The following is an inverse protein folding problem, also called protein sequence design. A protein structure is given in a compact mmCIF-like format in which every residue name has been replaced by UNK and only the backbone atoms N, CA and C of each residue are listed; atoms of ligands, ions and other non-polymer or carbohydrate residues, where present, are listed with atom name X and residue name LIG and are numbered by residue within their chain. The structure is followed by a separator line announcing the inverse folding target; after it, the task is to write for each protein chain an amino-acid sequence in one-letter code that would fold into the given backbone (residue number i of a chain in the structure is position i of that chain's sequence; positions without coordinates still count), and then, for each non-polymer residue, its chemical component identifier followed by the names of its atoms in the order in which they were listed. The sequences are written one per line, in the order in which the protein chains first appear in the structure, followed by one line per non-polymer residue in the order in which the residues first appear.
data_IF_003401154692
#
_entry.id   IF_003401154692
#
_cell.length_a   1.000
_cell.length_b   1.000
_cell.length_c   1.000
_cell.angle_alpha   90.00
_cell.angle_beta   90.00
_cell.angle_gamma   90.00
#
_symmetry.space_group_name_H-M   'P 1'
#
loop_
_entity.id
_entity.type
_entity.pdbx_description
1 polymer ?
#
# COMPACT_ATOMS: atom_id res chain seq x y z
N UNK A 1 -41.23 -24.35 26.82
CA UNK A 1 -42.02 -22.59 26.30
C UNK A 1 -41.57 -22.21 25.79
N UNK A 2 -42.09 -21.43 24.73
CA UNK A 2 -41.64 -20.66 23.84
C UNK A 2 -41.37 -19.16 24.45
N UNK A 3 -40.32 -18.07 24.03
CA UNK A 3 -40.32 -17.03 24.53
C UNK A 3 -40.94 -15.88 23.72
N UNK A 4 -41.60 -14.98 24.16
CA UNK A 4 -42.39 -14.23 23.29
C UNK A 4 -41.60 -13.42 22.18
N UNK A 5 -40.50 -12.66 22.30
CA UNK A 5 -39.94 -12.58 20.93
C UNK A 5 -39.83 -13.43 20.18
N UNK A 6 -39.63 -14.99 20.31
CA UNK A 6 -39.30 -15.76 19.13
C UNK A 6 -40.94 -15.70 17.81
N UNK A 7 -41.68 -14.89 18.62
CA UNK A 7 -43.01 -15.41 18.02
C UNK A 7 -43.02 -13.85 16.69
N UNK A 8 -42.34 -12.57 17.03
CA UNK A 8 -42.25 -11.28 16.52
C UNK A 8 -41.54 -11.71 14.91
N UNK A 9 -40.13 -12.60 15.19
CA UNK A 9 -39.35 -12.60 14.38
C UNK A 9 -40.21 -13.50 13.20
N UNK A 10 -41.20 -13.88 12.78
CA UNK A 10 -41.84 -14.88 11.99
C UNK A 10 -43.15 -13.93 11.04
N UNK A 11 -43.60 -12.74 11.44
CA UNK A 11 -44.53 -12.20 10.48
C UNK A 11 -43.99 -10.97 9.50
N UNK A 12 -42.43 -10.85 9.17
CA UNK A 12 -42.11 -9.91 8.23
C UNK A 12 -41.86 -10.86 7.10
N UNK A 13 -42.34 -11.84 6.35
CA UNK A 13 -42.62 -12.44 5.29
C UNK A 13 -43.91 -12.82 4.72
N UNK A 14 -44.57 -11.97 3.57
CA UNK A 14 -45.55 -12.08 2.74
C UNK A 14 -45.91 -11.34 2.02
N UNK A 15 -45.92 -11.44 0.67
CA UNK A 15 -45.93 -11.35 -0.62
C UNK A 15 -46.50 -10.14 -1.18
N UNK A 16 -47.06 -9.81 -2.45
CA UNK A 16 -47.31 -8.72 -3.25
C UNK A 16 -46.10 -7.72 -3.53
N UNK A 17 -45.95 -7.33 -5.01
CA UNK A 17 -46.31 -8.13 -6.65
C UNK A 17 -44.87 -7.86 -7.75
N UNK A 18 -44.37 -8.13 -8.38
CA UNK A 18 -45.02 -9.11 -10.02
C UNK A 18 -45.09 -7.92 -10.82
N UNK A 19 -44.26 -7.75 -11.90
CA UNK A 19 -44.68 -7.41 -13.24
C UNK A 19 -43.73 -5.84 -13.04
N UNK A 20 -43.43 -4.97 -14.04
CA UNK A 20 -44.16 -4.83 -15.64
C UNK A 20 -42.32 -5.09 -16.50
N UNK A 21 -42.47 -5.76 -17.08
CA UNK A 21 -41.44 -5.48 -18.34
C UNK A 21 -41.68 -4.59 -19.65
N UNK A 22 -40.06 -4.45 -20.42
CA UNK A 22 -40.86 -3.87 -21.40
C UNK A 22 -40.31 -1.93 -21.46
N UNK A 23 -39.58 -1.47 -22.35
CA UNK A 23 -38.52 -1.44 -23.32
C UNK A 23 -38.01 -0.48 -23.75
N UNK A 24 -36.69 -0.53 -24.83
CA UNK A 24 -36.56 0.46 -25.93
C UNK A 24 -35.84 1.84 -25.28
N UNK A 25 -34.38 2.01 -25.82
CA UNK A 25 -34.15 2.54 -27.24
C UNK A 25 -32.54 2.67 -26.98
N UNK A 26 -32.34 1.44 -28.33
CA UNK A 26 -30.59 1.59 -28.63
C UNK A 26 -30.53 2.69 -29.60
N UNK A 27 -29.19 3.19 -29.30
CA UNK A 27 -28.41 3.95 -30.43
C UNK A 27 -26.87 3.62 -30.77
N UNK A 28 -26.45 3.10 -32.40
CA UNK A 28 -25.04 2.59 -31.77
C UNK A 28 -24.31 4.01 -31.57
N UNK A 29 -23.18 3.93 -31.27
CA UNK A 29 -21.95 4.80 -31.76
C UNK A 29 -20.39 3.84 -32.15
N UNK A 30 -20.69 3.45 -33.20
CA UNK A 30 -19.54 2.37 -33.93
C UNK A 30 -18.45 3.33 -34.08
N UNK A 31 -17.16 3.26 -33.81
CA UNK A 31 -16.41 3.71 -34.60
C UNK A 31 -14.68 2.98 -34.58
N UNK A 32 -14.30 2.06 -35.16
CA UNK A 32 -13.83 1.25 -35.36
C UNK A 32 -13.09 1.09 -36.65
N UNK A 33 -11.62 1.06 -36.03
CA UNK A 33 -10.86 1.03 -37.39
C UNK A 33 -10.72 1.69 -38.66
N UNK A 34 -8.98 3.20 -38.18
CA UNK A 34 -8.23 2.69 -39.29
C UNK A 34 -6.93 2.50 -38.88
N UNK A 35 -6.31 1.72 -39.81
CA UNK A 35 -5.21 1.06 -39.08
C UNK A 35 -4.08 1.34 -39.23
N UNK A 36 -2.88 0.54 -38.76
CA UNK A 36 -1.15 0.79 -39.04
C UNK A 36 -0.86 0.57 -40.09
N UNK A 37 0.28 0.65 -40.83
CA UNK A 37 1.31 0.35 -40.12
C UNK A 37 2.45 1.30 -40.04
N UNK A 38 3.71 1.22 -39.63
CA UNK A 38 5.08 2.06 -40.11
C UNK A 38 5.77 2.10 -41.55
N UNK A 39 6.21 3.70 -42.06
CA UNK A 39 7.42 3.42 -42.77
C UNK A 39 8.30 3.71 -42.43
N UNK A 40 9.83 3.46 -42.87
CA UNK A 40 11.19 3.20 -42.77
C UNK A 40 11.26 4.93 -43.51
N UNK A 41 12.73 5.70 -43.28
CA UNK A 41 13.10 7.04 -44.02
C UNK A 41 14.67 6.49 -43.01
N UNK A 42 15.68 6.43 -43.79
CA UNK A 42 16.77 7.13 -43.74
C UNK A 42 17.82 6.19 -44.79
N UNK A 43 18.47 7.70 -45.84
CA UNK A 43 19.53 8.31 -45.73
C UNK A 43 19.76 9.76 -46.17
N UNK A 44 21.10 10.31 -46.02
CA UNK A 44 22.85 9.85 -45.81
C UNK A 44 22.95 10.96 -44.93
N UNK A 45 24.57 11.22 -44.79
CA UNK A 45 25.54 10.32 -44.52
C UNK A 45 26.06 9.95 -43.00
N UNK A 46 27.34 10.32 -42.37
CA UNK A 46 28.50 10.42 -43.33
C UNK A 46 29.69 9.71 -42.67
N UNK A 47 30.70 9.24 -43.55
CA UNK A 47 31.75 7.73 -43.43
C UNK A 47 33.25 8.63 -42.84
N UNK A 48 33.86 8.08 -41.63
CA UNK A 48 35.15 8.08 -41.66
C UNK A 48 34.97 6.93 -41.04
N UNK A 49 36.53 5.80 -42.15
CA UNK A 49 36.59 4.40 -40.72
C UNK A 49 37.87 4.47 -40.72
N UNK A 50 38.35 3.71 -39.21
CA UNK A 50 39.67 3.18 -38.75
C UNK A 50 38.95 2.32 -37.87
N UNK A 51 38.81 0.99 -37.65
CA UNK A 51 40.10 -0.01 -37.23
C UNK A 51 41.37 0.62 -36.60
N UNK A 52 41.64 -0.50 -35.45
CA UNK A 52 41.33 -2.12 -35.30
C UNK A 52 41.85 -2.80 -33.87
N UNK A 53 41.55 -3.66 -33.50
CA UNK A 53 42.11 -4.55 -32.60
C UNK A 53 42.24 -4.16 -30.96
N UNK A 54 42.76 -4.86 -30.09
CA UNK A 54 42.02 -4.81 -28.92
C UNK A 54 43.37 -4.71 -27.48
N UNK A 55 43.10 -4.35 -26.23
CA UNK A 55 44.32 -4.09 -25.42
C UNK A 55 43.52 -4.92 -24.41
N UNK A 56 44.13 -5.60 -23.51
CA UNK A 56 43.84 -6.12 -22.32
C UNK A 56 44.70 -6.61 -21.02
N UNK A 57 44.62 -5.51 -20.50
CA UNK A 57 44.98 -4.73 -19.19
C UNK A 57 44.52 -3.45 -18.57
N UNK A 58 44.48 -3.26 -17.22
CA UNK A 58 45.09 -3.93 -15.83
C UNK A 58 44.17 -3.89 -14.73
N UNK A 59 44.66 -5.09 -13.90
CA UNK A 59 44.13 -4.92 -12.35
C UNK A 59 44.67 -4.19 -11.39
N UNK A 60 44.52 -3.60 -10.36
CA UNK A 60 44.98 -2.44 -9.52
C UNK A 60 44.44 -1.70 -9.37
N UNK A 61 43.92 -0.48 -8.87
CA UNK A 61 44.56 -0.49 -7.16
C UNK A 61 43.18 -0.22 -6.08
N UNK A 62 43.59 -0.79 -4.77
CA UNK A 62 42.42 -0.77 -3.88
C UNK A 62 42.60 0.62 -2.90
N UNK A 63 42.01 1.73 -3.05
CA UNK A 63 42.05 2.62 -1.66
C UNK A 63 41.08 2.06 -1.15
N UNK A 64 41.31 1.40 0.12
CA UNK A 64 40.80 2.12 1.65
C UNK A 64 41.04 3.05 2.39
N UNK A 65 39.85 4.01 2.01
CA UNK A 65 39.59 5.19 2.85
C UNK A 65 38.62 4.62 4.09
N UNK A 66 38.97 4.56 5.26
CA UNK A 66 38.44 4.19 6.56
C UNK A 66 37.40 5.86 6.71
N UNK A 67 36.16 5.57 6.68
CA UNK A 67 34.94 5.95 7.49
C UNK A 67 34.86 5.20 8.68
N UNK A 68 35.18 6.14 9.83
CA UNK A 68 35.04 5.36 11.32
C UNK A 68 34.19 4.93 11.59
N UNK A 69 34.30 3.67 12.61
CA UNK A 69 33.30 3.25 13.18
C UNK A 69 32.55 4.40 14.44
N UNK A 70 31.81 5.01 13.81
CA UNK A 70 30.84 5.97 14.86
C UNK A 70 30.01 4.25 15.46
N UNK A 71 30.14 3.92 16.86
CA UNK A 71 29.59 2.84 16.92
C UNK A 71 27.75 3.10 16.84
N UNK A 72 27.26 2.61 16.19
CA UNK A 72 25.82 2.55 15.40
C UNK A 72 24.89 1.80 17.43
N UNK A 73 24.17 2.93 17.87
CA UNK A 73 24.02 2.40 19.45
C UNK A 73 22.86 1.87 18.99
N UNK A 74 22.89 0.43 18.79
CA UNK A 74 22.23 -0.19 19.11
C UNK A 74 21.33 -0.33 20.23
N UNK A 75 20.66 0.78 20.35
CA UNK A 75 19.84 0.71 21.93
C UNK A 75 19.08 -0.38 21.95
N UNK A 76 19.57 -0.96 22.81
CA UNK A 76 18.34 -2.37 22.93
C UNK A 76 17.58 -2.02 24.33
N UNK A 77 16.76 -1.95 23.55
CA UNK A 77 15.51 -0.88 24.31
C UNK A 77 14.79 -2.79 24.49
N UNK A 78 14.90 -2.93 26.07
CA UNK A 78 13.93 -4.14 26.60
C UNK A 78 12.80 -3.51 26.68
N UNK A 79 11.95 -4.64 25.79
CA UNK A 79 10.96 -4.69 25.19
C UNK A 79 9.60 -4.05 25.93
N UNK A 80 9.03 -3.03 25.47
CA UNK A 80 7.97 -2.02 25.64
C UNK A 80 6.58 -3.02 25.98
N UNK A 81 6.57 -3.53 27.00
CA UNK A 81 5.37 -4.86 27.09
C UNK A 81 3.78 -3.60 27.42
N UNK A 82 3.04 -3.32 26.41
CA UNK A 82 2.15 -2.70 26.39
C UNK A 82 0.78 -3.76 26.54
N UNK A 83 -0.23 -2.51 26.53
CA UNK A 83 -1.43 -3.13 27.13
C UNK A 83 -2.05 -3.96 25.31
N UNK A 84 -2.97 -5.03 25.57
CA UNK A 84 -3.90 -5.42 24.08
C UNK A 84 -4.43 -4.81 23.45
N UNK A 85 -4.99 -4.14 23.66
CA UNK A 85 -5.81 -2.68 23.18
C UNK A 85 -5.13 -2.33 22.88
N UNK A 86 -3.36 -2.24 22.64
CA UNK A 86 -2.70 0.03 22.80
C UNK A 86 -3.00 -0.05 21.08
N UNK A 87 -2.93 -0.83 20.19
CA UNK A 87 -2.98 -0.69 18.59
C UNK A 87 -4.43 -0.42 18.10
N UNK A 88 -5.37 -0.80 18.85
CA UNK A 88 -6.53 -0.75 18.65
C UNK A 88 -7.03 1.10 18.85
N UNK A 89 -6.73 1.51 19.71
CA UNK A 89 -6.90 2.45 20.76
C UNK A 89 -5.96 3.65 20.05
N UNK A 90 -4.63 3.17 19.99
CA UNK A 90 -4.20 4.51 18.96
C UNK A 90 -4.55 4.43 17.53
N UNK A 91 -4.98 3.36 16.70
CA UNK A 91 -5.73 3.82 15.60
C UNK A 91 -6.98 4.57 15.87
N UNK A 92 -7.84 4.23 16.59
CA UNK A 92 -9.17 5.21 16.91
C UNK A 92 -8.81 6.60 17.09
N UNK A 93 -7.59 6.71 17.90
CA UNK A 93 -7.19 8.57 18.38
C UNK A 93 -6.61 8.56 17.50
N UNK A 94 -6.11 8.38 16.10
CA UNK A 94 -4.88 8.72 15.72
C UNK A 94 -5.04 8.47 14.13
N UNK A 95 -5.03 7.29 13.94
CA UNK A 95 -4.98 6.90 12.30
C UNK A 95 -6.21 6.60 12.00
N UNK A 96 -7.25 6.86 12.29
CA UNK A 96 -8.24 6.60 11.48
C UNK A 96 -8.89 7.83 10.83
N UNK A 97 -9.02 8.74 11.22
CA UNK A 97 -9.33 9.98 10.86
C UNK A 97 -8.83 10.29 9.18
N UNK A 98 -7.68 9.28 8.92
CA UNK A 98 -7.33 9.41 7.62
C UNK A 98 -7.35 7.79 6.87
N UNK A 99 -7.58 6.20 7.84
CA UNK A 99 -7.53 5.61 7.09
C UNK A 99 -8.45 4.81 7.33
N UNK A 100 -9.71 5.64 7.94
CA UNK A 100 -11.45 4.87 7.63
C UNK A 100 -11.84 5.18 6.32
N UNK A 101 -11.93 6.22 5.67
CA UNK A 101 -12.32 6.92 4.75
C UNK A 101 -10.98 6.60 3.29
N UNK A 102 -10.13 6.88 3.71
CA UNK A 102 -8.89 6.83 2.84
C UNK A 102 -8.37 8.18 2.35
N UNK A 103 -8.24 8.90 3.61
CA UNK A 103 -8.47 10.33 3.11
C UNK A 103 -7.12 10.90 2.25
N UNK A 104 -6.85 11.53 2.08
CA UNK A 104 -5.23 11.59 0.84
C UNK A 104 -4.84 10.38 0.44
N UNK A 105 -5.47 9.75 -0.47
CA UNK A 105 -5.17 8.35 -0.78
C UNK A 105 -4.47 7.40 0.57
N UNK A 106 -5.09 7.51 1.83
CA UNK A 106 -4.42 6.54 2.69
C UNK A 106 -4.80 5.67 2.52
N UNK A 107 -4.16 4.54 2.61
CA UNK A 107 -4.87 2.57 2.17
C UNK A 107 -6.00 2.46 3.57
N UNK A 108 -7.17 2.30 2.98
CA UNK A 108 -8.38 2.04 4.23
C UNK A 108 -8.44 1.09 4.85
N UNK A 109 -8.80 0.82 6.11
CA UNK A 109 -8.57 -0.22 7.41
C UNK A 109 -9.72 -1.75 6.42
N UNK A 110 -8.94 -1.96 6.50
CA UNK A 110 -9.76 -3.63 5.96
C UNK A 110 -9.85 -3.79 4.37
N UNK A 111 -9.17 -2.96 3.73
CA UNK A 111 -9.29 -2.74 2.26
C UNK A 111 -7.91 -3.79 1.40
N UNK A 112 -8.47 -4.96 1.68
CA UNK A 112 -7.12 -5.73 1.38
C UNK A 112 -6.19 -5.78 0.13
N UNK A 113 -6.99 -4.92 -1.33
CA UNK A 113 -6.69 -4.87 -2.10
C UNK A 113 -5.76 -3.47 -2.01
N UNK A 114 -5.61 -2.56 -1.11
CA UNK A 114 -5.14 -1.29 -0.95
C UNK A 114 -3.93 -1.93 -0.10
N UNK A 115 -4.17 -3.13 1.16
CA UNK A 115 -2.78 -3.52 1.64
C UNK A 115 -2.00 -4.12 0.51
N UNK A 116 -2.37 -5.33 0.18
CA UNK A 116 -1.40 -6.43 -0.39
C UNK A 116 -0.18 -5.96 -1.32
N UNK A 117 0.16 -4.82 -1.90
CA UNK A 117 1.17 -3.93 -2.59
C UNK A 117 2.04 -3.36 -1.09
N UNK A 118 1.50 -3.35 -0.20
CA UNK A 118 2.37 -3.15 0.87
C UNK A 118 2.70 -3.82 2.18
N UNK A 119 1.92 -4.60 2.11
CA UNK A 119 2.35 -6.23 2.63
C UNK A 119 3.50 -6.58 1.89
N UNK A 120 3.48 -6.30 0.59
CA UNK A 120 4.86 -6.96 -0.11
C UNK A 120 6.10 -5.84 -0.21
N UNK A 121 5.95 -4.79 1.08
CA UNK A 121 7.17 -4.22 1.53
C UNK A 121 8.06 -4.86 2.96
N UNK A 122 7.17 -6.02 3.63
CA UNK A 122 7.27 -6.16 4.46
C UNK A 122 6.66 -5.39 6.33
N UNK A 123 6.43 -5.67 7.00
CA UNK A 123 5.86 -4.72 8.01
C UNK A 123 6.58 -3.94 8.85
N UNK A 124 7.79 -4.78 9.02
CA UNK A 124 8.92 -3.43 9.36
C UNK A 124 8.97 -2.11 8.46
N UNK A 125 9.40 -2.51 7.15
CA UNK A 125 8.93 -1.52 6.18
C UNK A 125 7.51 -0.03 6.69
N UNK A 126 6.70 -0.92 7.12
CA UNK A 126 5.39 -0.70 7.32
C UNK A 126 5.18 0.27 8.81
N UNK A 127 5.61 -0.61 9.82
CA UNK A 127 6.43 -0.04 10.99
C UNK A 127 7.00 1.33 11.31
N UNK A 128 7.85 1.24 10.46
CA UNK A 128 9.25 2.39 10.34
C UNK A 128 8.49 3.46 9.66
N UNK A 129 7.77 3.17 8.74
CA UNK A 129 7.30 4.46 8.15
C UNK A 129 5.73 5.07 8.79
N UNK A 130 5.31 4.25 9.64
CA UNK A 130 4.42 4.95 10.42
C UNK A 130 4.70 5.73 11.67
N UNK A 131 5.87 5.24 12.13
CA UNK A 131 6.64 6.09 13.05
C UNK A 131 7.40 7.10 12.68
N UNK A 132 8.39 7.00 11.77
CA UNK A 132 9.12 7.81 11.45
C UNK A 132 8.23 9.06 10.28
N UNK A 133 7.17 8.62 9.74
CA UNK A 133 6.12 9.82 8.45
C UNK A 133 6.86 9.31 7.24
N UNK A 134 6.08 9.27 6.02
CA UNK A 134 6.03 8.31 4.98
C UNK A 134 5.18 9.54 3.74
N UNK A 135 5.50 10.08 2.94
CA UNK A 135 5.22 10.97 1.47
C UNK A 135 4.08 11.40 2.48
N UNK A 136 2.87 11.19 2.21
CA UNK A 136 1.72 12.36 3.28
C UNK A 136 0.99 11.80 4.29
N UNK A 137 1.18 10.82 4.91
CA UNK A 137 1.08 10.20 6.03
C UNK A 137 2.31 11.28 7.32
N UNK A 138 2.12 11.73 8.29
CA UNK A 138 2.52 12.60 9.09
C UNK A 138 3.45 11.22 10.05
N UNK A 139 4.56 11.63 10.88
CA UNK A 139 4.89 10.62 12.24
C UNK A 139 4.06 10.05 13.24
N UNK A 140 3.66 9.21 13.35
CA UNK A 140 2.53 9.10 14.27
C UNK A 140 3.41 8.59 16.03
N UNK A 141 5.04 8.19 15.84
CA UNK A 141 5.78 8.32 17.07
C UNK A 141 5.92 10.11 17.34
N UNK A 142 6.04 10.17 18.65
CA UNK A 142 5.93 11.46 19.37
C UNK A 142 6.36 11.06 21.11
N UNK A 143 6.81 12.69 21.98
CA UNK A 143 6.83 12.23 22.86
C UNK A 143 6.09 11.93 23.98
N UNK A 144 4.71 11.47 23.65
CA UNK A 144 3.41 10.67 23.85
C UNK A 144 3.30 9.45 23.72
N UNK A 145 3.59 8.90 22.20
CA UNK A 145 3.37 7.80 21.85
C UNK A 145 4.97 7.30 21.17
N UNK A 146 5.05 5.89 21.79
CA UNK A 146 6.34 5.13 21.27
C UNK A 146 6.41 4.83 20.11
N UNK A 147 7.49 4.09 19.25
CA UNK A 147 7.11 3.69 18.22
C UNK A 147 6.78 2.25 18.41
N UNK A 148 6.88 1.40 19.56
CA UNK A 148 6.34 0.26 19.35
C UNK A 148 4.72 0.63 19.76
N UNK A 149 4.12 1.92 19.92
CA UNK A 149 2.90 2.17 20.26
C UNK A 149 1.97 2.40 18.66
N UNK A 150 2.93 2.72 18.26
CA UNK A 150 2.52 3.25 16.73
C UNK A 150 2.45 1.55 15.81
N UNK A 151 3.66 0.95 15.91
CA UNK A 151 3.90 -0.72 15.92
C UNK A 151 2.80 -1.66 16.00
N UNK A 152 2.11 -1.59 16.98
CA UNK A 152 0.82 -2.12 17.66
C UNK A 152 -0.13 -1.58 16.51
N UNK A 153 -0.56 0.13 16.51
CA UNK A 153 -1.83 -0.08 15.61
C UNK A 153 -1.30 -0.32 13.92
N UNK A 154 -0.35 -0.54 13.43
CA UNK A 154 0.30 -0.81 12.12
C UNK A 154 -0.56 -2.28 12.12
N UNK A 155 0.35 -3.13 13.02
CA UNK A 155 -0.27 -4.69 13.43
C UNK A 155 -1.92 -4.68 13.15
N UNK A 156 -2.37 -4.14 14.49
CA UNK A 156 -4.45 -3.90 14.16
C UNK A 156 -4.67 -4.00 12.87
N UNK A 157 -3.78 -2.75 12.06
CA UNK A 157 -4.51 -2.29 10.72
C UNK A 157 -4.17 -3.63 9.72
N UNK A 158 -2.90 -4.39 9.62
CA UNK A 158 -2.56 -5.58 8.78
C UNK A 158 -3.59 -7.25 9.55
N UNK A 159 -3.75 -7.44 10.25
CA UNK A 159 -4.60 -8.43 11.16
C UNK A 159 -6.42 -8.17 10.39
N UNK A 160 -6.44 -6.66 10.43
CA UNK A 160 -7.99 -6.55 9.47
C UNK A 160 -8.16 -6.68 8.16
N UNK A 161 -6.90 -7.30 7.74
CA UNK A 161 -6.17 -6.94 5.99
C UNK A 161 -5.63 -8.59 6.29
N UNK A 162 -5.50 -9.49 7.03
CA UNK A 162 -5.00 -10.83 6.39
C UNK A 162 -6.08 -11.93 6.22
#
# INVERSE_FOLDING_TARGET
MMNKRQRMNKLALSTISLSVLLSITACSGDNAAVEEPATVNKPADTTVVVEDTPIVKTVADAETTVIEDEPVQELSAEPEVLAADAGAKLYETNCKVCHEGGLLNAPKYGDKAAWEPRLAKGTETLHMHSAKGFNKMPAQATDKVSEAQVYAAVDYMIEAVS
#
